data_IF_117093182501
#
_entry.id   IF_117093182501
#
_cell.length_a   1.000
_cell.length_b   1.000
_cell.length_c   1.000
_cell.angle_alpha   90.00
_cell.angle_beta   90.00
_cell.angle_gamma   90.00
#
_symmetry.space_group_name_H-M   'P 1'
#
loop_
_entity.id
_entity.type
_entity.pdbx_description
1 polymer ?
#
# COMPACT_ATOMS: atom_id res chain seq x y z
N UNK A 1 -23.67 2.16 9.62
CA UNK A 1 -22.02 2.87 9.80
C UNK A 1 -21.63 1.14 10.41
N UNK A 2 -21.35 0.42 9.67
CA UNK A 2 -20.56 -0.72 10.02
C UNK A 2 -19.18 -0.27 10.18
N UNK A 3 -18.51 0.05 11.19
CA UNK A 3 -17.16 0.22 11.40
C UNK A 3 -16.78 -1.09 11.52
N UNK A 4 -16.37 -1.81 10.53
CA UNK A 4 -15.89 -3.43 10.22
C UNK A 4 -14.89 -3.12 11.44
N UNK A 5 -15.22 -3.62 12.63
CA UNK A 5 -13.82 -3.87 13.24
C UNK A 5 -12.27 -4.31 13.16
N UNK A 6 -12.08 -4.01 12.67
CA UNK A 6 -10.53 -4.02 12.46
C UNK A 6 -10.11 -5.07 13.39
N UNK A 7 -9.63 -6.30 12.84
CA UNK A 7 -9.47 -7.03 13.69
C UNK A 7 -8.20 -7.40 14.55
N UNK A 8 -7.77 -7.27 15.63
CA UNK A 8 -6.47 -6.66 16.52
C UNK A 8 -5.37 -7.45 15.62
N UNK A 9 -5.66 -8.49 14.39
CA UNK A 9 -4.44 -8.18 13.38
C UNK A 9 -4.31 -8.05 12.62
N UNK A 10 -5.60 -6.93 11.58
CA UNK A 10 -5.55 -6.08 10.83
C UNK A 10 -4.84 -4.72 11.54
N UNK A 11 -5.32 -4.54 12.53
CA UNK A 11 -4.64 -3.44 13.21
C UNK A 11 -2.97 -3.48 13.54
N UNK A 12 -2.61 -4.63 13.55
CA UNK A 12 -1.08 -4.80 13.86
C UNK A 12 -0.42 -5.32 12.20
N UNK A 13 -1.05 -5.47 11.49
CA UNK A 13 -0.57 -5.57 9.94
C UNK A 13 -0.19 -4.22 9.75
N UNK A 14 -1.23 -2.96 10.11
CA UNK A 14 -1.16 -1.86 9.84
C UNK A 14 -0.24 -0.54 10.66
N UNK A 15 -0.08 -1.24 11.84
CA UNK A 15 1.11 -1.07 12.39
C UNK A 15 2.40 -1.00 12.26
N UNK A 16 2.84 -2.45 11.75
CA UNK A 16 3.96 -2.63 11.32
C UNK A 16 4.38 -2.13 10.12
N UNK A 17 3.33 -2.26 9.08
CA UNK A 17 3.30 -1.27 7.91
C UNK A 17 4.40 -0.01 8.28
N UNK A 18 3.26 0.58 9.14
CA UNK A 18 3.71 2.31 9.14
C UNK A 18 4.81 2.58 10.29
N UNK A 19 5.61 1.47 10.87
CA UNK A 19 6.68 1.25 11.75
C UNK A 19 7.87 0.42 10.71
N UNK A 20 7.60 0.25 9.21
CA UNK A 20 8.62 -0.01 8.49
C UNK A 20 9.24 -1.72 8.67
N UNK A 21 8.38 -2.38 9.08
CA UNK A 21 8.52 -3.72 10.23
C UNK A 21 8.98 -4.18 8.72
N UNK A 22 10.43 -5.07 8.74
CA UNK A 22 10.45 -6.27 7.63
C UNK A 22 9.93 -7.67 8.04
N UNK A 23 9.87 -8.29 7.54
CA UNK A 23 9.18 -9.65 7.64
C UNK A 23 9.94 -10.59 8.82
N UNK A 24 11.14 -10.45 9.33
CA UNK A 24 11.62 -11.06 9.93
C UNK A 24 11.66 -10.36 11.54
N UNK A 25 11.32 -9.33 11.55
CA UNK A 25 10.95 -8.40 12.71
C UNK A 25 9.20 -8.37 13.49
N UNK A 26 8.99 -8.73 12.25
CA UNK A 26 7.25 -9.41 12.70
C UNK A 26 7.01 -10.05 13.69
N UNK A 27 5.83 -10.01 14.70
CA UNK A 27 5.80 -10.33 16.01
C UNK A 27 5.06 -12.34 15.06
N UNK A 28 5.23 -13.06 15.61
CA UNK A 28 5.01 -14.51 15.79
C UNK A 28 3.47 -14.96 15.35
N UNK A 29 2.39 -13.64 15.85
CA UNK A 29 1.22 -13.66 15.42
C UNK A 29 1.43 -13.09 13.98
N UNK A 30 1.77 -12.44 13.76
CA UNK A 30 1.83 -11.91 12.39
C UNK A 30 2.18 -12.91 10.92
N UNK A 31 3.44 -13.43 11.19
CA UNK A 31 3.99 -14.83 10.76
C UNK A 31 3.26 -16.28 10.90
N UNK A 32 2.37 -16.12 12.00
CA UNK A 32 1.47 -17.79 11.50
C UNK A 32 0.26 -16.77 10.56
N UNK A 33 -0.37 -15.53 10.93
CA UNK A 33 -1.43 -15.09 9.67
C UNK A 33 -1.14 -14.96 8.49
N UNK A 34 0.09 -14.53 8.21
CA UNK A 34 0.55 -14.16 6.80
C UNK A 34 1.74 -15.58 6.86
N UNK A 35 1.93 -16.48 5.73
CA UNK A 35 2.46 -17.87 5.69
C UNK A 35 4.02 -17.49 5.43
N UNK A 36 4.13 -16.19 4.53
CA UNK A 36 5.19 -16.20 3.89
C UNK A 36 5.69 -14.85 3.62
N UNK A 37 6.91 -14.57 3.25
CA UNK A 37 7.73 -13.07 2.99
C UNK A 37 7.01 -12.86 2.05
N UNK A 38 6.67 -13.29 0.61
CA UNK A 38 5.99 -12.89 -0.20
C UNK A 38 4.47 -11.94 -0.20
N UNK A 39 3.96 -12.79 0.95
CA UNK A 39 2.60 -12.43 1.25
C UNK A 39 2.38 -11.00 1.28
N UNK A 40 3.61 -10.66 2.85
CA UNK A 40 3.83 -9.76 3.73
C UNK A 40 4.12 -8.39 2.59
N UNK A 41 5.08 -8.68 1.61
CA UNK A 41 5.27 -8.05 0.50
C UNK A 41 4.48 -7.24 -0.28
N UNK A 42 3.20 -8.32 -0.33
CA UNK A 42 2.08 -7.84 -1.26
C UNK A 42 0.92 -7.00 -0.35
N UNK A 43 1.14 -6.92 0.93
CA UNK A 43 0.19 -6.52 1.36
C UNK A 43 0.70 -5.06 2.07
N UNK A 44 2.07 -4.89 2.17
CA UNK A 44 2.93 -3.36 2.06
C UNK A 44 2.51 -2.71 1.00
N UNK A 45 2.55 -3.36 -0.36
CA UNK A 45 2.87 -2.95 -1.27
C UNK A 45 1.25 -2.22 -1.89
N UNK A 46 0.27 -3.11 -1.77
CA UNK A 46 -1.10 -2.69 -1.43
C UNK A 46 -1.62 -1.71 -0.60
N UNK A 47 -1.06 -1.91 0.55
CA UNK A 47 -1.06 -0.69 1.62
C UNK A 47 -0.63 0.45 1.26
N UNK A 48 0.58 0.85 1.09
CA UNK A 48 1.53 1.74 0.25
C UNK A 48 0.03 2.50 -0.74
N UNK A 49 -0.07 1.76 -1.76
CA UNK A 49 -0.83 2.32 -3.20
C UNK A 49 -2.33 2.88 -2.40
N UNK A 50 -3.03 1.81 -1.98
CA UNK A 50 -4.17 2.51 -1.24
C UNK A 50 -4.42 3.58 -0.23
N UNK A 51 -3.43 3.40 0.45
CA UNK A 51 -2.81 5.07 1.02
C UNK A 51 -2.00 6.00 -0.02
N UNK A 52 -1.87 5.81 -1.10
CA UNK A 52 -1.02 6.78 -2.41
C UNK A 52 0.18 7.33 -0.76
N UNK A 53 0.70 6.31 -0.49
CA UNK A 53 2.34 7.00 -0.39
C UNK A 53 3.27 6.71 -1.42
N UNK A 54 4.09 8.28 -1.48
CA UNK A 54 5.19 8.26 -2.42
C UNK A 54 6.03 7.26 -2.10
N UNK A 55 6.77 6.81 -3.10
CA UNK A 55 7.52 6.07 -3.38
C UNK A 55 8.90 6.36 -2.50
N UNK A 56 8.96 8.17 -2.15
CA UNK A 56 10.45 8.49 -1.20
C UNK A 56 10.26 7.72 0.06
N UNK A 57 9.45 7.96 0.21
CA UNK A 57 8.47 7.87 1.71
C UNK A 57 7.92 6.38 2.14
N UNK A 58 7.57 5.39 1.70
CA UNK A 58 7.13 4.36 1.01
C UNK A 58 8.16 3.26 1.77
N UNK A 59 7.15 2.27 2.70
CA UNK A 59 8.42 1.18 2.74
C UNK A 59 8.29 0.29 1.46
N UNK A 60 7.58 0.33 0.74
CA UNK A 60 7.70 -0.62 -0.59
C UNK A 60 9.17 -0.50 -1.96
N UNK A 61 9.84 0.78 -0.91
CA UNK A 61 10.96 1.03 -1.72
C UNK A 61 12.70 -0.16 -1.04
N UNK A 62 12.18 -0.27 -0.14
CA UNK A 62 13.05 -1.43 1.01
C UNK A 62 12.61 -3.44 -0.11
N UNK A 63 11.57 -3.40 -0.57
CA UNK A 63 10.73 -4.92 -0.79
C UNK A 63 10.79 -5.02 -2.15
N UNK A 64 10.92 -3.84 -3.07
CA UNK A 64 10.47 -3.84 -4.40
C UNK A 64 11.60 -2.71 -4.76
N UNK A 65 11.08 -2.92 -6.38
CA UNK A 65 11.85 -1.59 -7.40
C UNK A 65 10.76 -0.97 -7.86
N UNK A 66 10.78 0.71 -8.18
CA UNK A 66 10.56 1.56 -8.46
C UNK A 66 9.29 1.34 -9.42
N UNK A 67 9.79 0.67 -10.52
CA UNK A 67 9.09 0.70 -11.82
C UNK A 67 8.24 -0.72 -11.41
N UNK A 68 8.39 -1.87 -10.58
CA UNK A 68 7.57 -2.87 -10.28
C UNK A 68 6.23 -1.98 -9.24
N UNK A 69 6.49 -1.28 -8.63
CA UNK A 69 5.58 -0.39 -7.57
C UNK A 69 4.61 0.70 -8.07
N UNK A 70 4.89 1.06 -9.45
CA UNK A 70 4.08 2.20 -9.78
C UNK A 70 3.31 0.97 -11.06
N UNK A 71 4.08 -0.18 -11.61
CA UNK A 71 3.10 -0.64 -11.96
C UNK A 71 1.77 -1.62 -11.45
N UNK A 72 2.20 -1.67 -10.43
CA UNK A 72 1.05 -2.16 -9.61
C UNK A 72 0.00 -1.03 -9.38
N UNK A 73 0.75 -0.08 -8.87
CA UNK A 73 0.09 1.42 -8.56
C UNK A 73 -1.08 1.58 -10.07
N UNK A 74 -0.88 1.19 -11.44
CA UNK A 74 -1.78 1.45 -11.99
C UNK A 74 -2.64 0.40 -12.14
N UNK A 75 -2.15 -0.98 -11.77
CA UNK A 75 -2.72 -2.32 -11.86
C UNK A 75 -4.12 -2.05 -10.98
N UNK A 76 -3.62 -1.47 -9.83
CA UNK A 76 -5.16 -1.03 -8.46
C UNK A 76 -5.22 0.42 -8.65
N UNK A 77 -4.89 1.44 -9.32
CA UNK A 77 -5.79 2.52 -10.17
C UNK A 77 -6.52 1.97 -11.50
N UNK A 78 -7.70 1.14 -11.19
CA UNK A 78 -8.24 1.04 -12.97
C UNK A 78 -8.69 2.56 -13.13
N UNK A 79 -7.76 2.97 -13.99
CA UNK A 79 -8.30 4.23 -14.82
C UNK A 79 -9.79 4.04 -15.37
N UNK A 80 -11.23 4.48 -15.06
CA UNK A 80 -11.91 4.87 -15.92
C UNK A 80 -11.09 6.16 -16.71
N UNK A 81 -10.97 5.76 -18.25
CA UNK A 81 -11.21 6.42 -19.16
C UNK A 81 -12.43 6.65 -19.54
N UNK A 82 -12.59 7.31 -19.24
CA UNK A 82 -14.41 8.13 -19.09
C UNK A 82 -14.16 9.55 -19.23
N UNK A 83 -13.63 10.41 -19.69
CA UNK A 83 -14.08 11.75 -20.09
C UNK A 83 -15.26 12.22 -18.72
N UNK A 84 -14.36 13.77 -18.37
CA UNK A 84 -15.73 14.23 -17.47
C UNK A 84 -15.07 13.96 -15.82
N UNK A 85 -14.32 14.82 -14.92
CA UNK A 85 -13.37 14.81 -14.09
C UNK A 85 -14.11 14.43 -12.51
N UNK A 86 -13.36 13.80 -12.07
CA UNK A 86 -13.79 13.77 -10.27
C UNK A 86 -12.69 13.66 -9.81
N UNK A 87 -11.82 14.00 -8.52
CA UNK A 87 -10.65 14.32 -8.31
C UNK A 87 -10.64 13.15 -7.35
N UNK A 88 -9.61 12.15 -7.26
CA UNK A 88 -9.44 11.42 -5.53
C UNK A 88 -8.60 12.60 -5.00
N UNK A 89 -9.11 12.84 -3.51
CA UNK A 89 -8.40 13.72 -2.84
C UNK A 89 -8.28 13.04 -1.54
N UNK A 90 -6.95 12.78 -1.39
CA UNK A 90 -6.53 13.31 -0.29
C UNK A 90 -4.67 13.01 -0.60
N UNK A 91 -4.63 14.13 0.15
CA UNK A 91 -3.18 14.68 0.05
C UNK A 91 -2.08 15.54 -1.04
N UNK A 92 -1.26 16.43 -0.52
CA UNK A 92 -1.03 17.47 -1.54
C UNK A 92 0.22 17.19 -2.62
N UNK A 93 0.62 16.12 -2.38
CA UNK A 93 1.95 15.95 -3.60
C UNK A 93 1.95 14.49 -4.14
N UNK A 94 0.93 13.86 -4.91
CA UNK A 94 0.99 13.13 -5.60
C UNK A 94 0.92 13.68 -6.89
N UNK A 95 1.64 14.55 -8.26
CA UNK A 95 1.79 15.02 -9.32
C UNK A 95 1.90 13.58 -10.29
N UNK A 96 1.03 13.23 -10.31
CA UNK A 96 0.90 12.54 -11.46
C UNK A 96 0.78 13.68 -12.92
N UNK A 97 1.68 14.24 -13.10
CA UNK A 97 1.90 14.64 -14.21
C UNK A 97 1.72 14.27 -15.56
N UNK A 98 0.49 13.46 -15.97
CA UNK A 98 0.28 13.42 -17.38
C UNK A 98 0.61 14.20 -18.49
N UNK A 99 1.47 14.76 -18.73
CA UNK A 99 2.40 15.21 -19.49
C UNK A 99 1.41 14.62 -21.00
N UNK A 100 0.54 15.54 -21.88
CA UNK A 100 0.11 15.96 -22.94
C UNK A 100 1.28 15.88 -23.83
#
# INVERSE_FOLDING_TARGET
>A
MQRVQATIEEQLILKSIKEECHWENLPKRLQSTISTKEEWHRRIIEHCIKKRLQWSTCFARKICKEGEYYEDMMRYLPVPISSGGVCLQSNEDFTFQVLL
#
